data_IF_295470939883
#
_entry.id   IF_295470939883
#
_cell.length_a   1.000
_cell.length_b   1.000
_cell.length_c   1.000
_cell.angle_alpha   90.00
_cell.angle_beta   90.00
_cell.angle_gamma   90.00
#
_symmetry.space_group_name_H-M   'P 1'
#
loop_
_entity.id
_entity.type
_entity.pdbx_description
1 polymer ?
#
# COMPACT_ATOMS: atom_id res chain seq x y z
N UNK A 1 28.98 -5.27 10.66
CA UNK A 1 27.50 -5.80 9.91
C UNK A 1 27.50 -7.34 10.85
N UNK A 2 27.03 -7.64 11.92
CA UNK A 2 26.55 -8.78 12.27
C UNK A 2 25.56 -8.86 12.13
N UNK A 3 25.06 -9.61 10.92
CA UNK A 3 23.52 -10.39 10.52
C UNK A 3 22.73 -11.09 11.36
N UNK A 4 21.74 -10.12 11.57
CA UNK A 4 20.63 -10.68 12.61
C UNK A 4 19.87 -11.67 11.93
N UNK A 5 19.89 -12.93 12.15
CA UNK A 5 19.12 -13.81 11.47
C UNK A 5 17.81 -13.52 12.14
N UNK A 6 16.65 -13.51 11.30
CA UNK A 6 15.12 -13.41 11.83
C UNK A 6 14.26 -14.47 10.92
N UNK A 7 13.11 -14.63 11.67
CA UNK A 7 12.51 -15.61 11.04
C UNK A 7 11.21 -14.51 11.06
N UNK A 8 10.66 -14.53 9.49
CA UNK A 8 8.96 -14.37 9.15
C UNK A 8 8.01 -15.19 8.82
N UNK A 9 6.86 -15.02 9.63
CA UNK A 9 5.88 -15.98 9.10
C UNK A 9 4.47 -15.17 8.96
N UNK A 10 4.16 -16.15 7.42
CA UNK A 10 3.34 -15.15 6.82
C UNK A 10 2.26 -16.45 6.90
N UNK A 11 0.78 -15.50 7.28
CA UNK A 11 -0.55 -16.41 6.73
C UNK A 11 -0.54 -16.21 5.59
N UNK A 12 -1.08 -18.02 4.80
CA UNK A 12 -1.07 -17.92 3.85
C UNK A 12 -2.42 -19.02 3.72
N UNK A 13 -2.96 -19.05 4.56
CA UNK A 13 -4.49 -19.58 4.69
C UNK A 13 -5.17 -19.44 3.21
N UNK A 14 -5.67 -18.18 2.84
CA UNK A 14 -6.79 -17.66 1.80
C UNK A 14 -6.01 -18.42 0.61
N UNK A 15 -4.09 -18.17 0.39
CA UNK A 15 -3.54 -18.84 -0.63
C UNK A 15 -3.24 -19.78 -0.75
N UNK A 16 -3.59 -20.89 0.18
CA UNK A 16 -2.79 -22.03 0.57
C UNK A 16 -2.67 -23.04 -0.61
N UNK A 17 -4.64 -23.14 -1.18
CA UNK A 17 -4.40 -23.82 -2.93
C UNK A 17 -3.45 -23.38 -3.79
N UNK A 18 -3.05 -22.35 -3.72
CA UNK A 18 -2.62 -21.84 -5.09
C UNK A 18 -1.26 -21.93 -4.63
N UNK A 19 -0.63 -22.17 -3.56
CA UNK A 19 0.73 -22.51 -3.57
C UNK A 19 1.26 -23.75 -3.19
N UNK A 20 0.07 -24.74 -3.24
CA UNK A 20 0.90 -26.12 -3.01
C UNK A 20 0.88 -26.82 -4.25
N UNK A 21 2.12 -26.93 -3.67
CA UNK A 21 3.57 -27.73 -5.06
C UNK A 21 4.26 -26.91 -5.94
N UNK A 22 3.80 -25.47 -5.77
CA UNK A 22 4.44 -25.12 -6.56
C UNK A 22 6.25 -24.78 -5.94
N UNK A 23 6.90 -25.09 -6.55
CA UNK A 23 8.48 -24.71 -6.52
C UNK A 23 8.90 -23.73 -6.79
N UNK A 24 8.50 -22.78 -7.51
CA UNK A 24 9.00 -21.68 -7.58
C UNK A 24 9.64 -20.36 -6.70
N UNK A 25 9.08 -20.40 -5.87
CA UNK A 25 8.85 -19.19 -4.93
C UNK A 25 10.66 -19.85 -4.20
N UNK A 26 11.43 -21.00 -4.38
CA UNK A 26 12.76 -20.67 -4.21
C UNK A 26 13.48 -20.31 -4.91
N UNK A 27 13.31 -20.13 -6.52
CA UNK A 27 13.76 -19.83 -7.63
C UNK A 27 14.49 -18.69 -7.29
N UNK A 28 13.64 -17.27 -7.01
CA UNK A 28 13.91 -16.01 -6.57
C UNK A 28 15.27 -15.24 -5.63
N UNK A 29 15.00 -16.26 -4.27
CA UNK A 29 15.66 -16.02 -3.60
C UNK A 29 17.38 -16.11 -3.54
N UNK A 30 18.06 -17.27 -4.42
CA UNK A 30 19.10 -17.24 -5.08
C UNK A 30 20.09 -18.19 -4.18
N UNK A 31 19.50 -18.86 -2.82
CA UNK A 31 19.93 -19.98 -1.59
C UNK A 31 19.06 -20.96 -1.42
N UNK A 32 19.28 -22.09 -1.71
CA UNK A 32 18.56 -23.19 -0.66
C UNK A 32 18.32 -22.89 0.66
N UNK A 33 16.73 -21.83 0.97
CA UNK A 33 16.32 -21.99 2.41
C UNK A 33 15.34 -23.16 2.03
N UNK A 34 14.87 -23.71 3.25
CA UNK A 34 14.19 -24.67 3.45
C UNK A 34 12.89 -23.87 3.91
N UNK A 35 11.58 -24.00 3.27
CA UNK A 35 10.34 -24.02 3.51
C UNK A 35 9.92 -24.89 4.46
N UNK A 36 9.92 -25.08 5.85
CA UNK A 36 9.20 -25.80 7.08
C UNK A 36 7.82 -25.42 6.75
N UNK A 37 6.90 -25.88 6.24
CA UNK A 37 5.31 -25.77 6.39
C UNK A 37 4.75 -26.52 7.60
N UNK A 38 4.19 -25.87 8.44
CA UNK A 38 3.90 -26.35 9.53
C UNK A 38 2.06 -26.26 9.38
N UNK A 39 1.28 -26.86 9.82
CA UNK A 39 -0.40 -27.21 10.03
C UNK A 39 -0.19 -27.23 11.60
N UNK A 40 -0.59 -25.79 12.08
CA UNK A 40 -1.20 -26.04 13.66
C UNK A 40 -2.56 -26.51 13.54
N UNK A 41 -2.47 -28.11 13.82
CA UNK A 41 -3.75 -28.68 14.37
C UNK A 41 -4.32 -27.70 15.93
N UNK A 42 -5.00 -27.77 15.80
CA UNK A 42 -5.60 -26.96 17.01
C UNK A 42 -5.87 -28.16 18.15
N UNK A 43 -5.13 -28.01 19.27
CA UNK A 43 -5.43 -29.11 20.19
C UNK A 43 -6.99 -29.11 20.81
N UNK A 44 -7.87 -29.63 20.34
CA UNK A 44 -9.32 -29.74 21.23
C UNK A 44 -9.15 -31.17 22.16
N UNK A 45 -8.18 -30.88 23.18
CA UNK A 45 -8.37 -32.15 24.02
C UNK A 45 -9.49 -32.11 24.39
N UNK A 46 -10.59 -33.10 24.53
CA UNK A 46 -11.87 -33.35 25.03
C UNK A 46 -11.58 -35.32 25.63
N UNK A 47 -11.20 -34.97 26.66
CA UNK A 47 -10.53 -35.93 27.81
C UNK A 47 -12.11 -36.96 27.92
N UNK A 48 -12.04 -38.04 26.87
CA UNK A 48 -12.76 -39.36 27.53
C UNK A 48 -12.00 -40.58 27.78
N UNK A 49 -11.80 -40.91 28.73
CA UNK A 49 -11.71 -42.88 29.18
C UNK A 49 -12.89 -43.54 28.49
N UNK A 50 -12.83 -44.78 27.67
CA UNK A 50 -13.17 -45.88 28.10
C UNK A 50 -12.22 -46.90 27.73
N UNK A 51 -12.13 -47.89 27.88
CA UNK A 51 -11.56 -49.34 27.97
C UNK A 51 -12.67 -49.86 27.36
N UNK A 52 -12.38 -50.36 26.26
CA UNK A 52 -12.87 -51.89 26.37
C UNK A 52 -11.89 -53.23 25.27
N UNK A 53 -11.40 -53.77 25.07
CA UNK A 53 -11.52 -55.38 24.62
C UNK A 53 -12.55 -55.53 23.49
N UNK A 54 -12.42 -56.33 22.54
CA UNK A 54 -12.19 -57.48 21.90
C UNK A 54 -12.03 -58.06 20.71
N UNK A 55 -11.14 -58.89 20.48
CA UNK A 55 -10.60 -59.52 19.46
C UNK A 55 -12.18 -60.36 18.19
N UNK A 56 -11.81 -60.69 17.19
CA UNK A 56 -12.03 -61.69 16.17
C UNK A 56 -12.82 -61.78 14.95
N UNK A 57 -11.47 -61.98 14.26
CA UNK A 57 -11.92 -62.55 12.96
C UNK A 57 -13.57 -63.08 12.31
N UNK A 58 -13.17 -62.75 10.87
CA UNK A 58 -13.07 -63.93 9.57
C UNK A 58 -14.38 -63.79 9.12
N UNK A 59 -13.36 -63.27 7.62
CA UNK A 59 -14.28 -64.36 6.14
C UNK A 59 -15.58 -64.03 5.52
N UNK A 60 -15.76 -63.92 4.70
CA UNK A 60 -16.44 -64.42 3.62
C UNK A 60 -17.34 -63.78 2.63
N UNK A 61 -16.52 -63.55 1.49
CA UNK A 61 -17.39 -64.18 0.27
C UNK A 61 -18.85 -63.86 -0.12
N UNK A 62 -19.20 -63.63 -0.83
CA UNK A 62 -20.69 -63.97 -2.72
C UNK A 62 -21.31 -62.61 -2.72
N UNK A 63 -20.88 -62.39 -3.62
CA UNK A 63 -22.09 -62.31 -5.21
C UNK A 63 -23.35 -61.92 -4.77
N UNK A 64 -23.77 -61.44 -5.86
CA UNK A 64 -25.23 -61.55 -6.98
C UNK A 64 -26.21 -60.80 -6.64
N UNK A 65 -26.34 -59.72 -7.91
CA UNK A 65 -27.58 -59.75 -8.84
C UNK A 65 -28.90 -59.05 -8.11
N UNK A 66 -29.25 -57.93 -8.93
CA UNK A 66 -30.46 -57.78 -9.74
C UNK A 66 -31.22 -56.97 -9.39
N UNK A 67 -31.59 -55.71 -10.10
CA UNK A 67 -32.51 -55.16 -11.12
C UNK A 67 -33.51 -54.79 -10.37
N UNK A 68 -33.97 -53.34 -11.24
CA UNK A 68 -35.03 -52.73 -11.18
C UNK A 68 -35.73 -51.57 -10.44
N UNK A 69 -35.58 -50.28 -10.82
CA UNK A 69 -36.77 -49.34 -10.85
C UNK A 69 -37.09 -48.52 -9.77
N UNK A 70 -36.73 -47.44 -10.43
CA UNK A 70 -37.80 -45.82 -10.37
C UNK A 70 -37.82 -45.44 -9.09
N UNK A 71 -37.45 -44.41 -8.28
CA UNK A 71 -38.40 -43.21 -8.44
C UNK A 71 -37.51 -42.29 -8.40
N UNK A 72 -37.87 -40.98 -8.71
CA UNK A 72 -36.90 -39.97 -8.68
C UNK A 72 -37.15 -39.11 -7.30
N UNK A 73 -36.46 -38.81 -6.81
CA UNK A 73 -36.53 -37.71 -5.42
C UNK A 73 -35.24 -37.06 -5.52
N UNK A 74 -35.52 -35.98 -6.04
CA UNK A 74 -34.71 -34.57 -5.91
C UNK A 74 -33.60 -34.29 -4.46
N UNK A 75 -32.96 -35.21 -4.15
CA UNK A 75 -31.96 -34.86 -3.41
C UNK A 75 -31.02 -33.52 -3.36
N UNK A 76 -31.85 -32.57 -2.45
CA UNK A 76 -30.58 -30.99 -2.77
C UNK A 76 -29.68 -31.80 -1.80
N UNK A 77 -28.54 -31.79 -2.72
CA UNK A 77 -27.12 -32.03 -2.07
C UNK A 77 -26.90 -30.86 -1.06
N UNK A 78 -27.04 -30.74 -0.20
CA UNK A 78 -26.16 -29.60 1.21
C UNK A 78 -24.90 -29.94 0.88
N UNK A 79 -24.26 -28.90 -0.24
CA UNK A 79 -23.27 -29.12 0.17
C UNK A 79 -22.90 -28.10 1.03
N UNK A 80 -22.84 -28.24 2.17
CA UNK A 80 -22.16 -27.74 3.37
C UNK A 80 -20.64 -27.83 3.12
N UNK A 81 -19.94 -26.41 2.51
CA UNK A 81 -18.90 -26.09 2.32
C UNK A 81 -18.20 -26.67 3.59
N UNK A 82 -17.66 -27.65 4.25
CA UNK A 82 -16.53 -27.34 5.41
C UNK A 82 -15.60 -26.55 4.65
N UNK A 83 -15.48 -24.99 5.48
CA UNK A 83 -14.43 -24.63 6.05
C UNK A 83 -13.49 -25.05 6.60
N UNK A 84 -12.53 -25.36 6.14
CA UNK A 84 -11.16 -25.81 7.01
C UNK A 84 -10.53 -24.71 7.98
N UNK A 85 -10.88 -24.75 8.90
CA UNK A 85 -10.81 -24.10 9.89
C UNK A 85 -8.86 -23.87 10.49
N UNK A 86 -8.22 -24.61 9.61
CA UNK A 86 -7.12 -24.93 9.90
C UNK A 86 -5.77 -23.43 9.91
N UNK A 87 -5.40 -23.16 10.11
CA UNK A 87 -4.64 -21.79 9.71
C UNK A 87 -3.12 -22.01 9.52
N UNK A 88 -3.17 -22.09 8.16
CA UNK A 88 -1.72 -22.43 7.36
C UNK A 88 -0.42 -21.31 7.42
N UNK A 89 0.41 -21.64 8.15
CA UNK A 89 1.69 -20.91 7.94
C UNK A 89 2.69 -20.74 7.40
N UNK A 90 3.21 -20.16 6.94
CA UNK A 90 4.68 -20.21 5.81
C UNK A 90 5.35 -19.49 6.73
N UNK A 91 6.77 -20.57 7.18
CA UNK A 91 7.83 -20.00 8.25
C UNK A 91 9.31 -20.14 7.33
N UNK A 92 9.90 -18.89 7.04
CA UNK A 92 10.81 -18.41 6.54
C UNK A 92 12.00 -18.55 7.05
N UNK A 93 13.23 -19.27 7.28
CA UNK A 93 13.82 -19.00 8.33
C UNK A 93 15.32 -18.50 7.46
N UNK A 94 16.54 -18.46 8.25
CA UNK A 94 17.39 -17.37 8.03
C UNK A 94 17.53 -16.37 6.78
N UNK A 95 16.64 -15.70 6.80
CA UNK A 95 16.74 -14.02 5.92
C UNK A 95 17.40 -13.40 6.18
N UNK A 96 18.57 -13.02 5.63
CA UNK A 96 19.42 -12.07 5.79
C UNK A 96 18.62 -10.94 5.76
N UNK A 97 18.31 -10.07 7.06
CA UNK A 97 17.63 -8.57 7.20
C UNK A 97 18.64 -7.47 7.70
N UNK A 98 18.14 -6.45 7.39
CA UNK A 98 18.85 -4.93 7.36
C UNK A 98 17.82 -4.19 8.15
N UNK A 99 18.36 -3.95 9.10
CA UNK A 99 17.15 -2.94 9.91
C UNK A 99 17.79 -1.61 9.69
N UNK A 100 16.76 -0.62 9.64
CA UNK A 100 16.65 0.61 9.81
C UNK A 100 15.93 1.75 11.10
N UNK A 101 16.88 2.14 11.85
CA UNK A 101 16.02 2.63 13.04
C UNK A 101 15.87 4.31 12.45
N UNK A 102 14.86 4.46 12.77
CA UNK A 102 14.17 6.01 12.20
C UNK A 102 13.42 6.36 12.99
N UNK A 103 13.17 7.65 13.33
CA UNK A 103 12.40 8.55 14.44
C UNK A 103 11.49 8.19 14.58
N UNK A 104 10.77 7.65 16.08
CA UNK A 104 9.45 6.90 16.73
C UNK A 104 7.93 8.02 16.16
N UNK A 105 7.22 7.12 15.27
CA UNK A 105 6.34 8.44 15.08
C UNK A 105 5.25 8.13 15.67
N UNK A 106 4.02 8.99 15.57
CA UNK A 106 2.85 8.84 16.46
C UNK A 106 1.70 8.21 15.89
N UNK A 107 1.85 7.77 14.54
CA UNK A 107 0.53 7.00 13.73
C UNK A 107 1.01 7.74 11.86
N UNK A 108 -0.31 6.83 10.96
CA UNK A 108 -0.40 7.55 9.82
C UNK A 108 -1.29 8.37 9.80
N UNK A 109 -1.41 9.62 8.78
CA UNK A 109 -2.33 10.00 8.55
C UNK A 109 -4.08 9.46 8.64
N UNK A 110 -4.37 8.07 8.41
CA UNK A 110 -5.51 7.13 8.38
C UNK A 110 -5.95 7.05 9.67
N UNK A 111 -4.61 6.79 11.02
CA UNK A 111 -4.84 6.66 11.98
C UNK A 111 -5.28 8.05 12.50
N UNK A 112 -4.91 9.18 11.82
CA UNK A 112 -5.22 10.40 12.57
C UNK A 112 -6.65 10.80 12.24
N UNK A 113 -7.07 10.98 11.04
CA UNK A 113 -8.45 10.95 10.35
C UNK A 113 -9.21 9.88 10.90
N UNK A 114 -9.43 9.02 11.67
CA UNK A 114 -9.83 8.04 12.34
C UNK A 114 -10.41 9.02 13.71
N UNK A 115 -9.28 9.48 14.47
CA UNK A 115 -9.23 9.75 15.61
C UNK A 115 -10.13 10.86 15.91
N UNK A 116 -9.80 12.21 14.27
CA UNK A 116 -10.63 13.38 14.62
C UNK A 116 -11.79 13.22 13.66
N UNK A 117 -12.26 14.46 13.36
CA UNK A 117 -13.66 14.32 12.47
C UNK A 117 -12.88 13.97 10.89
N UNK A 118 -13.27 12.89 9.71
CA UNK A 118 -12.46 12.19 8.76
C UNK A 118 -12.56 13.30 7.77
N UNK A 119 -13.09 14.16 7.39
CA UNK A 119 -13.01 15.20 6.60
C UNK A 119 -13.22 16.62 7.32
N UNK A 120 -11.80 16.49 8.63
CA UNK A 120 -11.43 17.75 9.26
C UNK A 120 -10.19 18.57 7.55
N UNK A 121 -11.16 19.73 7.15
CA UNK A 121 -10.22 20.48 6.39
C UNK A 121 -8.78 20.93 6.23
N UNK A 122 -8.71 21.52 7.81
CA UNK A 122 -7.68 22.24 8.13
C UNK A 122 -6.59 21.12 7.98
N UNK A 123 -6.52 20.38 9.16
CA UNK A 123 -5.82 19.34 9.17
C UNK A 123 -5.48 18.71 7.93
N UNK A 124 -6.00 18.61 6.75
CA UNK A 124 -5.66 17.79 5.67
C UNK A 124 -5.22 18.97 4.86
N UNK A 125 -5.70 20.29 4.82
CA UNK A 125 -4.77 21.01 3.77
C UNK A 125 -3.72 21.38 4.59
N UNK A 126 -3.05 21.40 5.99
CA UNK A 126 -1.62 21.46 6.62
C UNK A 126 -1.31 20.32 6.42
N UNK A 127 -1.57 19.41 6.11
CA UNK A 127 -0.81 18.04 5.36
C UNK A 127 -0.22 18.21 4.34
N UNK A 128 -1.42 18.30 3.12
CA UNK A 128 -1.28 18.39 1.80
C UNK A 128 -0.15 19.77 1.77
N UNK A 129 -0.09 20.85 2.51
CA UNK A 129 0.84 21.88 2.41
C UNK A 129 2.36 21.04 2.53
N UNK A 130 2.76 20.69 3.38
CA UNK A 130 4.03 20.55 4.33
C UNK A 130 4.27 19.18 3.25
N UNK A 131 3.40 18.11 2.96
CA UNK A 131 3.84 17.33 2.21
C UNK A 131 4.88 17.69 0.85
N UNK A 132 3.31 18.43 -0.04
CA UNK A 132 3.81 19.11 -1.17
C UNK A 132 5.16 20.00 -1.30
N UNK A 133 5.12 20.71 -0.17
CA UNK A 133 6.25 21.43 -0.12
C UNK A 133 7.66 20.68 -0.05
N UNK A 134 7.60 19.12 0.94
CA UNK A 134 8.88 18.34 1.10
C UNK A 134 8.74 17.69 -0.61
N UNK A 135 7.69 17.55 -1.45
CA UNK A 135 8.36 16.46 -2.46
C UNK A 135 8.67 17.87 -3.24
N UNK A 136 8.01 19.09 -3.71
CA UNK A 136 9.21 20.06 -4.41
C UNK A 136 10.49 20.24 -3.98
N UNK A 137 10.48 20.12 -2.89
CA UNK A 137 11.95 20.71 -2.65
C UNK A 137 12.82 18.84 -2.96
N UNK A 138 12.08 17.83 -2.81
CA UNK A 138 13.33 16.82 -3.33
C UNK A 138 12.63 16.42 -4.91
N UNK A 139 11.77 16.97 -5.71
CA UNK A 139 11.86 16.76 -6.93
C UNK A 139 12.57 17.99 -7.74
N UNK A 140 13.03 18.75 -7.13
CA UNK A 140 13.81 20.13 -7.52
C UNK A 140 15.49 19.71 -7.52
N UNK A 141 15.92 19.22 -6.37
CA UNK A 141 17.12 18.74 -5.90
C UNK A 141 17.55 17.05 -6.82
N UNK A 142 16.45 16.51 -6.93
CA UNK A 142 16.74 15.12 -6.85
C UNK A 142 15.83 14.26 -8.03
N UNK A 143 15.06 15.40 -8.96
CA UNK A 143 14.32 14.66 -9.30
C UNK A 143 13.47 13.74 -8.52
N UNK A 144 13.04 13.69 -7.75
CA UNK A 144 12.61 12.22 -6.78
C UNK A 144 11.11 12.38 -6.93
N UNK A 145 11.09 10.95 -7.35
CA UNK A 145 9.20 10.66 -7.02
C UNK A 145 9.21 9.86 -6.08
N UNK A 146 8.00 9.34 -5.34
CA UNK A 146 8.00 8.51 -4.18
C UNK A 146 7.10 7.17 -5.25
N UNK A 147 6.44 7.13 -5.79
CA UNK A 147 6.18 6.23 -6.50
C UNK A 147 4.55 5.01 -5.68
N UNK A 148 4.57 5.49 -4.44
CA UNK A 148 3.64 4.73 -3.63
C UNK A 148 3.07 5.69 -2.35
N UNK A 149 2.86 7.15 -2.81
CA UNK A 149 2.47 7.97 -1.58
C UNK A 149 1.00 7.98 -1.42
N UNK A 150 0.20 7.25 -0.47
CA UNK A 150 -1.15 6.98 0.31
C UNK A 150 -0.91 7.22 1.35
N UNK A 151 -2.59 7.34 1.88
CA UNK A 151 -2.18 8.02 3.93
C UNK A 151 -1.73 7.14 4.71
N UNK A 152 -1.30 6.13 4.43
CA UNK A 152 -0.29 4.80 5.27
C UNK A 152 1.05 5.45 5.24
N UNK A 153 1.28 6.05 4.31
CA UNK A 153 3.05 6.55 3.82
C UNK A 153 3.33 8.08 4.22
N UNK A 154 2.64 8.79 5.07
CA UNK A 154 2.22 9.63 5.24
C UNK A 154 2.06 9.69 6.83
N UNK A 155 2.79 9.54 7.78
CA UNK A 155 3.09 9.74 9.13
C UNK A 155 2.98 11.30 9.71
N UNK A 156 2.80 11.26 11.17
CA UNK A 156 2.90 12.51 12.10
C UNK A 156 3.56 12.04 13.32
N UNK A 157 3.89 13.57 13.69
CA UNK A 157 4.25 13.95 14.59
C UNK A 157 3.48 14.68 15.93
N UNK A 158 3.76 15.18 16.42
CA UNK A 158 2.93 15.99 17.66
C UNK A 158 3.88 17.45 18.00
N UNK A 159 3.35 18.30 17.63
CA UNK A 159 4.29 19.80 18.17
C UNK A 159 3.49 20.59 18.66
N UNK A 160 3.86 21.27 19.74
CA UNK A 160 3.70 22.91 20.36
C UNK A 160 3.88 23.87 19.66
N UNK A 161 4.37 23.57 18.39
CA UNK A 161 4.40 24.69 17.47
C UNK A 161 3.18 24.75 16.97
N UNK A 162 2.59 26.14 17.01
CA UNK A 162 1.32 26.31 16.11
C UNK A 162 1.41 26.87 14.80
N UNK A 163 2.58 26.87 14.47
CA UNK A 163 2.69 27.48 12.85
C UNK A 163 3.87 26.96 12.42
N UNK A 164 4.22 26.63 10.84
CA UNK A 164 5.58 26.28 10.45
C UNK A 164 5.43 27.69 9.11
N UNK A 165 6.85 27.77 8.77
CA UNK A 165 7.08 28.97 7.85
C UNK A 165 8.38 28.07 6.70
N UNK A 166 7.15 28.77 5.63
CA UNK A 166 8.15 28.48 4.52
C UNK A 166 8.26 29.48 3.54
N UNK A 167 9.24 29.36 2.98
CA UNK A 167 9.57 30.35 2.00
C UNK A 167 9.62 29.23 0.01
N UNK A 168 8.17 30.05 -0.34
CA UNK A 168 8.59 29.16 -1.68
C UNK A 168 8.81 30.32 -2.69
N UNK A 169 9.77 30.56 -3.61
CA UNK A 169 10.30 31.43 -4.35
C UNK A 169 10.13 32.64 -3.69
N UNK A 170 9.50 33.76 -3.92
CA UNK A 170 8.97 34.97 -3.53
C UNK A 170 7.50 35.28 -2.38
N UNK A 171 7.23 34.42 -2.17
CA UNK A 171 6.16 34.09 -1.50
C UNK A 171 6.47 33.30 0.02
N UNK A 172 6.16 33.77 0.79
CA UNK A 172 5.86 33.35 2.21
C UNK A 172 4.96 32.92 2.98
N UNK A 173 4.77 31.81 3.83
CA UNK A 173 3.74 30.83 4.39
C UNK A 173 3.74 31.13 5.66
N UNK A 174 2.72 31.34 6.23
CA UNK A 174 2.58 30.78 7.85
C UNK A 174 1.79 29.59 7.63
N UNK A 175 1.98 28.51 7.87
CA UNK A 175 1.29 26.96 7.47
C UNK A 175 0.52 27.11 9.41
N UNK A 176 -0.67 26.23 9.76
CA UNK A 176 -0.65 26.34 10.74
C UNK A 176 -0.34 24.64 10.83
N UNK A 177 0.09 24.23 12.20
CA UNK A 177 0.12 23.11 12.50
C UNK A 177 -0.97 22.12 12.52
N UNK A 178 -2.03 22.64 13.78
CA UNK A 178 -2.87 22.01 14.78
C UNK A 178 -2.09 20.52 15.24
N UNK A 179 -1.20 21.23 15.83
CA UNK A 179 -0.26 20.23 16.59
C UNK A 179 0.30 18.95 15.83
N UNK A 180 0.27 19.06 14.61
CA UNK A 180 1.11 18.08 14.12
C UNK A 180 1.86 18.37 12.77
N UNK A 181 3.10 17.58 12.48
CA UNK A 181 4.34 17.63 11.52
C UNK A 181 4.20 16.39 11.03
N UNK A 182 3.69 16.47 9.50
CA UNK A 182 3.73 15.27 8.58
C UNK A 182 5.09 15.11 8.28
N UNK A 183 5.31 13.84 8.07
CA UNK A 183 6.58 13.02 7.24
C UNK A 183 5.96 11.99 5.93
N UNK A 184 6.73 11.51 5.46
CA UNK A 184 6.93 11.26 4.64
C UNK A 184 7.70 9.82 4.82
N UNK A 185 7.20 8.83 4.94
CA UNK A 185 7.85 7.16 4.76
C UNK A 185 8.01 6.21 3.82
N UNK A 186 8.57 4.81 4.05
CA UNK A 186 8.93 4.18 2.90
C UNK A 186 8.80 4.48 1.68
N UNK A 187 10.21 4.66 1.36
CA UNK A 187 10.77 4.94 -0.09
C UNK A 187 11.49 4.13 -0.95
N UNK A 188 10.32 2.74 -0.14
CA UNK A 188 10.80 1.42 -0.86
C UNK A 188 10.29 1.50 -2.51
N UNK A 189 9.60 2.35 -3.35
CA UNK A 189 9.44 2.38 -4.70
C UNK A 189 10.22 3.97 -5.09
N UNK A 190 10.90 4.52 -4.48
CA UNK A 190 11.07 5.84 -4.99
C UNK A 190 12.66 5.91 -5.55
N UNK A 191 12.01 6.80 -7.39
CA UNK A 191 13.16 6.95 -8.21
C UNK A 191 13.42 8.33 -7.69
N UNK A 192 14.66 8.48 -7.79
CA UNK A 192 15.86 9.91 -7.52
C UNK A 192 16.96 10.07 -8.33
N UNK A 193 17.31 11.18 -8.70
CA UNK A 193 18.80 11.09 -8.85
C UNK A 193 19.88 11.70 -8.03
N UNK A 194 21.15 11.15 -7.44
CA UNK A 194 22.13 11.13 -6.80
C UNK A 194 23.27 10.85 -7.36
N UNK A 195 24.19 12.09 -7.46
CA UNK A 195 25.60 11.94 -7.77
C UNK A 195 25.44 11.93 -9.43
N UNK A 196 24.67 12.62 -10.42
CA UNK A 196 24.27 12.24 -11.22
C UNK A 196 24.10 10.98 -11.85
N UNK A 197 24.02 9.88 -11.17
CA UNK A 197 22.39 8.30 -11.70
C UNK A 197 21.61 8.69 -10.75
N UNK A 198 20.66 7.57 -11.25
CA UNK A 198 19.50 7.61 -11.46
C UNK A 198 19.25 6.12 -10.48
N UNK A 199 18.64 6.46 -9.44
CA UNK A 199 18.34 5.15 -8.47
C UNK A 199 16.87 4.53 -8.32
N UNK A 200 16.99 3.15 -8.53
CA UNK A 200 15.68 3.21 -8.82
C UNK A 200 15.96 1.57 -8.26
N UNK A 201 14.93 0.75 -7.78
CA UNK A 201 15.08 -0.78 -7.71
C UNK A 201 14.07 -1.33 -8.95
N UNK A 202 13.96 -3.12 -8.47
CA UNK A 202 13.43 -3.53 -9.52
C UNK A 202 11.75 -3.83 -9.21
N UNK A 203 11.46 -3.29 -8.76
CA UNK A 203 9.70 -3.51 -8.38
C UNK A 203 9.18 -2.84 -9.48
N UNK A 204 9.85 -2.15 -10.26
CA UNK A 204 8.82 -1.84 -11.90
C UNK A 204 9.36 -2.92 -12.83
N UNK A 205 10.12 -3.91 -12.50
CA UNK A 205 10.48 -4.87 -13.84
C UNK A 205 9.51 -5.91 -13.79
N UNK A 206 9.46 -6.58 -14.92
CA UNK A 206 8.59 -8.03 -15.18
C UNK A 206 8.65 -8.80 -13.91
N UNK A 207 7.80 -9.06 -13.70
CA UNK A 207 7.19 -9.65 -12.43
C UNK A 207 7.33 -8.98 -10.75
N UNK A 208 7.85 -7.68 -10.80
CA UNK A 208 7.44 -6.68 -9.44
C UNK A 208 6.48 -6.22 -9.13
N UNK A 209 6.37 -6.25 -7.98
CA UNK A 209 5.32 -5.26 -7.25
C UNK A 209 4.42 -4.22 -8.00
N UNK A 210 5.48 -3.51 -8.68
CA UNK A 210 4.81 -2.33 -9.63
C UNK A 210 4.97 -2.56 -10.89
N UNK A 211 4.88 -3.65 -11.90
CA UNK A 211 5.00 -4.12 -12.81
C UNK A 211 4.08 -3.06 -13.91
N UNK A 212 4.61 -2.49 -14.66
CA UNK A 212 3.48 -1.59 -15.67
C UNK A 212 3.43 0.07 -15.08
N UNK A 213 3.81 0.35 -13.88
CA UNK A 213 4.04 1.35 -13.14
C UNK A 213 4.17 2.59 -14.19
N UNK A 214 5.45 2.03 -14.87
CA UNK A 214 6.51 2.76 -15.73
C UNK A 214 7.31 2.00 -16.21
N UNK A 215 7.73 2.21 -17.76
CA UNK A 215 8.84 1.46 -18.24
C UNK A 215 9.75 1.03 -18.00
N UNK A 216 10.07 -0.49 -17.65
CA UNK A 216 11.42 -0.54 -16.42
C UNK A 216 12.45 -0.76 -17.83
N UNK A 217 13.33 -0.08 -17.31
CA UNK A 217 14.85 -0.38 -17.98
C UNK A 217 15.64 -2.08 -18.41
N UNK A 218 15.12 -2.59 -19.06
CA UNK A 218 15.60 -4.14 -18.93
C UNK A 218 16.92 -4.38 -19.12
N UNK A 219 17.58 -3.43 -20.38
CA UNK A 219 18.99 -3.46 -20.57
C UNK A 219 20.29 -3.13 -19.35
N UNK A 220 19.68 -2.59 -18.01
CA UNK A 220 20.01 -1.96 -17.13
C UNK A 220 21.01 -3.23 -16.36
N UNK A 221 20.18 -4.66 -16.17
CA UNK A 221 20.61 -5.64 -15.76
C UNK A 221 21.47 -6.31 -16.45
N UNK A 222 21.05 -6.51 -17.55
CA UNK A 222 21.71 -7.17 -18.65
C UNK A 222 23.18 -6.72 -19.45
N UNK A 223 23.42 -5.75 -19.45
CA UNK A 223 23.97 -4.80 -20.29
C UNK A 223 25.38 -3.77 -19.36
N UNK A 224 24.64 -3.96 -17.96
CA UNK A 224 25.55 -2.77 -16.99
C UNK A 224 25.56 -1.40 -17.85
N UNK A 225 24.44 -0.92 -18.64
CA UNK A 225 24.51 0.19 -19.60
C UNK A 225 24.32 1.37 -17.70
N UNK A 226 25.39 2.68 -18.34
CA UNK A 226 25.29 3.14 -16.94
C UNK A 226 23.96 4.67 -17.34
N UNK A 227 23.87 4.47 -18.58
CA UNK A 227 22.82 5.66 -18.74
C UNK A 227 21.06 5.45 -18.35
N UNK A 228 20.55 4.04 -18.32
CA UNK A 228 19.14 3.98 -18.30
C UNK A 228 18.62 4.81 -17.50
N UNK A 229 17.31 5.29 -17.59
CA UNK A 229 16.55 6.28 -16.93
C UNK A 229 15.49 5.47 -17.41
N UNK A 230 14.59 5.68 -15.85
CA UNK A 230 13.27 5.66 -15.83
C UNK A 230 12.86 6.80 -15.53
N UNK A 231 11.62 7.25 -15.83
CA UNK A 231 11.00 8.35 -16.13
C UNK A 231 9.09 8.73 -15.54
N UNK A 232 9.84 8.69 -14.36
CA UNK A 232 8.11 8.43 -13.22
C UNK A 232 7.33 10.27 -13.32
N UNK A 233 6.23 9.97 -13.01
CA UNK A 233 5.15 11.32 -13.13
C UNK A 233 5.52 12.04 -12.34
N UNK A 234 6.36 13.24 -12.41
CA UNK A 234 5.97 14.07 -10.94
C UNK A 234 4.45 14.72 -10.74
N UNK A 235 3.48 14.23 -11.23
CA UNK A 235 2.01 14.52 -10.98
C UNK A 235 1.74 13.36 -9.77
N UNK A 236 2.28 11.92 -9.72
CA UNK A 236 1.89 10.63 -9.14
C UNK A 236 1.88 11.17 -7.68
N UNK A 237 2.34 11.19 -7.04
CA UNK A 237 2.67 11.27 -5.78
C UNK A 237 1.22 12.31 -4.65
N UNK A 238 1.46 13.10 -5.16
CA UNK A 238 0.28 13.91 -4.64
C UNK A 238 -1.12 13.48 -5.29
N UNK A 239 -1.50 12.74 -6.39
CA UNK A 239 -2.52 12.50 -7.51
C UNK A 239 -2.92 11.16 -6.41
N UNK A 240 -1.95 10.22 -6.02
CA UNK A 240 -2.60 8.79 -5.18
C UNK A 240 -2.31 9.32 -4.15
N UNK A 241 -1.99 10.50 -3.33
CA UNK A 241 -2.12 11.11 -2.18
C UNK A 241 -3.68 11.58 -1.74
N UNK A 242 -4.20 12.13 -2.87
CA UNK A 242 -5.58 12.54 -3.25
C UNK A 242 -6.60 11.50 -3.51
N UNK A 243 -6.60 10.52 -4.16
CA UNK A 243 -7.36 9.19 -4.69
C UNK A 243 -7.48 8.42 -3.01
N UNK A 244 -6.66 8.45 -2.12
CA UNK A 244 -6.59 8.15 -0.82
C UNK A 244 -7.15 9.08 -0.09
N UNK A 245 -7.19 10.35 0.28
CA UNK A 245 -8.15 10.82 0.77
C UNK A 245 -9.61 11.07 1.00
N UNK A 246 -9.95 11.08 -0.66
CA UNK A 246 -10.94 10.81 -1.43
C UNK A 246 -12.28 9.43 -0.63
N UNK A 247 -11.28 7.82 -0.87
CA UNK A 247 -11.48 6.92 -0.36
C UNK A 247 -11.56 6.99 1.01
N UNK A 248 -10.74 7.49 2.12
CA UNK A 248 -10.80 7.72 3.76
C UNK A 248 -12.22 8.45 4.42
N UNK A 249 -12.02 9.68 3.50
CA UNK A 249 -13.09 10.48 3.83
C UNK A 249 -14.32 10.50 3.24
N UNK A 250 -14.60 9.61 2.30
CA UNK A 250 -15.76 9.18 2.14
C UNK A 250 -16.51 10.20 0.81
N UNK A 251 -15.75 10.55 0.22
CA UNK A 251 -16.02 12.22 -0.31
C UNK A 251 -16.98 11.41 -1.91
N UNK A 252 -18.07 11.72 -1.33
CA UNK A 252 -19.28 11.61 -3.17
C UNK A 252 -19.18 13.00 -3.77
N UNK A 253 -18.65 12.21 -4.81
CA UNK A 253 -18.65 13.45 -6.56
C UNK A 253 -20.01 14.28 -6.65
N UNK A 254 -21.11 13.65 -5.90
CA UNK A 254 -22.82 14.53 -6.19
C UNK A 254 -23.40 14.76 -4.82
N UNK A 255 -22.35 14.99 -3.83
CA UNK A 255 -22.89 15.56 -2.20
C UNK A 255 -22.49 16.55 -2.68
N UNK A 256 -23.24 17.74 -1.72
CA UNK A 256 -23.00 19.09 -1.50
C UNK A 256 -22.70 19.35 -0.24
N UNK A 257 -20.94 19.70 -0.30
CA UNK A 257 -20.59 19.91 1.15
C UNK A 257 -20.59 21.14 1.64
N UNK A 258 -21.18 21.83 0.90
CA UNK A 258 -21.53 23.44 1.55
C UNK A 258 -20.21 24.20 1.97
N UNK A 259 -19.97 24.73 2.98
CA UNK A 259 -18.34 25.83 3.29
C UNK A 259 -17.41 24.74 2.91
N UNK A 260 -17.31 23.37 2.86
CA UNK A 260 -16.45 22.33 2.57
C UNK A 260 -16.00 22.45 1.76
N UNK A 261 -16.76 22.68 0.13
CA UNK A 261 -16.75 22.75 -1.12
C UNK A 261 -15.51 22.86 -1.49
N UNK A 262 -15.17 24.37 -1.51
CA UNK A 262 -13.69 24.36 -1.77
C UNK A 262 -12.74 23.33 -1.34
N UNK A 263 -12.54 22.70 -0.67
CA UNK A 263 -11.81 21.57 -0.39
C UNK A 263 -11.86 20.37 -1.44
N UNK A 264 -13.44 20.44 -1.02
CA UNK A 264 -13.88 18.97 -2.19
C UNK A 264 -13.60 19.30 -3.69
N UNK A 265 -13.34 20.23 -4.06
CA UNK A 265 -13.22 21.08 -5.83
C UNK A 265 -11.54 20.67 -6.04
N UNK A 266 -11.04 21.03 -5.03
CA UNK A 266 -9.33 20.96 -4.68
C UNK A 266 -8.81 19.54 -4.77
N UNK A 267 -9.71 18.77 -4.30
CA UNK A 267 -9.10 17.32 -4.04
C UNK A 267 -9.45 16.77 -5.20
N UNK A 268 -10.77 16.95 -5.65
CA UNK A 268 -11.09 16.00 -6.93
C UNK A 268 -10.04 16.64 -8.21
N UNK A 269 -9.88 17.72 -7.91
CA UNK A 269 -8.80 18.33 -9.36
C UNK A 269 -7.54 18.07 -9.42
N UNK A 270 -6.91 17.08 -8.23
CA UNK A 270 -5.76 16.68 -7.49
C UNK A 270 -5.61 15.47 -8.52
N UNK A 271 -6.96 14.52 -8.73
CA UNK A 271 -7.05 13.39 -9.19
C UNK A 271 -7.23 13.15 -10.90
N UNK A 272 -7.54 14.49 -11.25
CA UNK A 272 -8.00 14.53 -12.74
C UNK A 272 -6.78 14.30 -13.79
N UNK A 273 -7.34 13.45 -14.58
CA UNK A 273 -6.69 13.04 -15.79
C UNK A 273 -6.69 14.60 -16.85
N UNK A 274 -5.92 14.31 -17.62
CA UNK A 274 -5.66 15.69 -19.27
C UNK A 274 -7.23 15.50 -19.91
N UNK A 275 -8.09 14.85 -19.44
CA UNK A 275 -9.22 14.86 -20.00
C UNK A 275 -10.40 15.16 -19.17
N UNK A 276 -10.50 15.68 -18.00
CA UNK A 276 -11.03 15.72 -17.04
C UNK A 276 -12.08 14.82 -16.07
N UNK A 277 -11.43 13.25 -16.50
CA UNK A 277 -11.61 12.16 -15.64
C UNK A 277 -10.69 12.15 -14.52
N UNK A 278 -11.69 11.65 -13.18
CA UNK A 278 -10.97 11.56 -12.04
C UNK A 278 -10.57 9.88 -11.96
N UNK A 279 -9.25 9.82 -11.94
CA UNK A 279 -8.61 8.73 -11.50
C UNK A 279 -8.89 7.95 -10.45
N UNK A 280 -9.36 8.89 -9.50
CA UNK A 280 -9.87 7.99 -7.78
C UNK A 280 -11.14 7.18 -8.18
N UNK A 281 -12.02 7.04 -9.28
CA UNK A 281 -13.61 6.49 -9.96
C UNK A 281 -12.50 4.76 -10.16
N UNK A 282 -11.24 4.81 -10.36
CA UNK A 282 -10.83 3.51 -10.49
C UNK A 282 -11.23 2.67 -9.60
N UNK A 283 -11.50 1.35 -9.95
CA UNK A 283 -11.91 0.19 -8.68
C UNK A 283 -10.18 -0.78 -8.54
N UNK A 284 -9.68 -0.68 -9.71
CA UNK A 284 -8.34 -1.54 -9.33
C UNK A 284 -7.49 -0.95 -9.10
N UNK A 285 -6.88 -1.67 -7.58
CA UNK A 285 -5.93 -1.07 -7.09
C UNK A 285 -4.84 -0.27 -7.96
N UNK A 286 -3.99 -1.83 -8.69
CA UNK A 286 -3.20 -1.30 -9.57
C UNK A 286 -3.31 -1.15 -10.49
N UNK A 287 -4.09 -1.02 -11.32
CA UNK A 287 -4.71 -0.12 -13.15
C UNK A 287 -4.91 1.62 -12.59
N UNK A 288 -5.40 1.60 -11.33
CA UNK A 288 -5.17 2.96 -10.89
C UNK A 288 -3.55 3.37 -10.72
N UNK A 289 -2.84 2.73 -10.33
CA UNK A 289 -1.43 3.26 -10.44
C UNK A 289 -0.79 3.27 -11.85
N UNK A 290 -1.24 2.52 -12.33
CA UNK A 290 -0.50 2.86 -13.89
C UNK A 290 -0.92 3.78 -14.70
N UNK A 291 -2.47 3.92 -13.89
CA UNK A 291 -3.00 5.21 -14.60
C UNK A 291 -3.06 6.88 -14.03
N UNK A 292 -2.47 6.59 -12.92
CA UNK A 292 -2.11 7.52 -12.31
C UNK A 292 -0.67 8.42 -12.98
N UNK A 293 0.00 7.31 -13.18
CA UNK A 293 1.84 7.08 -13.69
C UNK A 293 1.45 7.92 -15.29
N UNK A 294 0.61 7.47 -15.82
CA UNK A 294 0.53 8.24 -17.68
C UNK A 294 -0.43 9.30 -17.36
N UNK A 295 -1.45 9.67 -16.49
CA UNK A 295 -2.39 10.61 -16.78
C UNK A 295 -2.52 11.56 -15.62
N UNK A 296 -2.36 11.47 -14.39
CA UNK A 296 -2.31 12.73 -13.50
C UNK A 296 -1.82 13.82 -14.09
N UNK A 297 -2.29 14.74 -13.78
CA UNK A 297 -2.02 16.00 -14.95
C UNK A 297 -1.95 17.63 -13.81
N UNK A 298 -2.73 17.34 -12.95
CA UNK A 298 -3.15 18.68 -11.78
C UNK A 298 -2.52 18.69 -10.63
N UNK A 299 -1.37 17.66 -10.32
CA UNK A 299 -1.17 17.39 -8.86
C UNK A 299 0.52 17.57 -8.82
N UNK A 300 1.09 18.54 -9.76
CA UNK A 300 2.31 18.82 -9.29
C UNK A 300 2.50 19.46 -7.81
N UNK A 301 3.41 18.96 -7.31
CA UNK A 301 3.46 19.95 -5.83
C UNK A 301 4.01 21.42 -5.89
N UNK A 302 4.81 21.84 -6.91
CA UNK A 302 5.15 23.05 -6.80
C UNK A 302 3.69 24.30 -7.35
N UNK A 303 2.31 23.37 -7.85
CA UNK A 303 1.23 24.11 -8.48
C UNK A 303 0.56 24.29 -7.33
N UNK A 304 0.59 22.92 -6.49
CA UNK A 304 -0.26 22.80 -5.25
C UNK A 304 0.07 23.95 -4.24
N UNK A 305 1.66 24.15 -4.25
CA UNK A 305 1.66 24.77 -2.86
C UNK A 305 1.14 26.41 -3.37
N UNK A 306 1.16 26.84 -4.68
CA UNK A 306 0.56 28.37 -4.98
C UNK A 306 -0.44 28.18 -5.51
N UNK A 307 -1.68 27.07 -5.16
CA UNK A 307 -3.22 27.29 -5.35
C UNK A 307 -3.96 28.65 -4.54
N UNK A 308 -4.89 28.75 -4.74
CA UNK A 308 -5.55 29.85 -3.96
C UNK A 308 -6.19 29.54 -3.02
N UNK A 309 -6.33 27.94 -2.78
CA UNK A 309 -6.64 27.53 -1.37
C UNK A 309 -6.03 27.85 -0.55
N UNK A 310 -4.89 28.15 -0.44
CA UNK A 310 -3.92 28.62 0.79
C UNK A 310 -3.41 29.90 0.80
N UNK A 311 -4.57 30.81 0.12
CA UNK A 311 -4.35 32.46 0.11
C UNK A 311 -4.29 32.87 1.56
N UNK A 312 -4.80 32.13 2.59
CA UNK A 312 -4.85 32.97 3.66
C UNK A 312 -4.17 32.09 4.69
N UNK A 313 -2.61 31.32 4.48
CA UNK A 313 -1.80 30.96 5.00
C UNK A 313 -0.44 31.97 4.17
N UNK A 314 -1.04 32.81 3.34
CA UNK A 314 0.42 34.04 2.37
C UNK A 314 0.29 35.03 3.53
N UNK A 315 1.97 35.24 3.85
CA UNK A 315 1.94 36.65 4.62
C UNK A 315 2.96 37.25 3.78
N UNK A 316 3.08 38.69 4.57
CA UNK A 316 4.05 39.54 3.85
C UNK A 316 5.57 39.34 4.21
N UNK A 317 6.60 39.36 3.78
CA UNK A 317 8.26 39.14 3.95
C UNK A 317 8.71 39.90 5.26
N UNK A 318 8.21 40.55 6.15
CA UNK A 318 8.03 41.25 7.22
C UNK A 318 7.86 40.66 8.32
N UNK A 319 6.92 39.48 8.23
CA UNK A 319 6.24 38.55 9.03
C UNK A 319 7.05 37.07 8.69
N UNK A 320 7.81 37.04 8.32
CA UNK A 320 8.37 35.92 8.23
C UNK A 320 9.89 35.99 9.25
N UNK A 321 10.09 34.79 10.04
CA UNK A 321 10.74 34.70 11.03
C UNK A 321 11.48 33.67 11.48
#
# INVERSE_FOLDING_TARGET
ITGVKSEMKYDITDDYEDYKGEKWFYKTLGKTHSLDMYISESDSESDSDSESDSESNSDNDRERNNDSDSDSTIHESDDSEYYDDNEYISLLKNIPCQHFFIEKLEGTLEDLLDKVEKLNTDIILSCIFQISFALNYLQKHYNFTHNDLHINNVMYTKTEKTYLYYKFNNIYFKVPTYGYIFKIIDFGRSIFDFHKKTFFNDNFSKYGEAEGQYSYPIDTLLFKNKNVKIYPSYHFDMCRLATTIIDVCEIDFNEDYKEKQPFVDFIINLTMDVNGNSLSKLKDNFDMYISISKYANNALPKDIIQNYIFKDMRIKKKFFQ
#
